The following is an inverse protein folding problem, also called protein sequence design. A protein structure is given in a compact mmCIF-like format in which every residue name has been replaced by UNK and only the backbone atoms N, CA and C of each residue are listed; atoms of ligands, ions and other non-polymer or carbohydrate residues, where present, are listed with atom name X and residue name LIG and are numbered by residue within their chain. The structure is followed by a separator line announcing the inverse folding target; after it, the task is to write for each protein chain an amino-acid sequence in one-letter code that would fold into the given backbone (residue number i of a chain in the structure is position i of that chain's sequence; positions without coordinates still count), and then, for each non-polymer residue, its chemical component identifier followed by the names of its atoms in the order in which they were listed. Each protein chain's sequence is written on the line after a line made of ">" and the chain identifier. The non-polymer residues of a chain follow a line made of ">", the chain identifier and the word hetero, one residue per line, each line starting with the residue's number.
data_IF_955955490603
#
_entry.id   IF_955955490603
#
_cell.length_a   1.000
_cell.length_b   1.000
_cell.length_c   1.000
_cell.angle_alpha   90.00
_cell.angle_beta   90.00
_cell.angle_gamma   90.00
#
_symmetry.space_group_name_H-M   'P 1'
#
loop_
_entity.id
_entity.type
_entity.pdbx_description
1 polymer ?
#
# COMPACT_ATOMS: atom_id res chain seq x y z
N UNK A 1 -16.62 18.45 32.09
CA UNK A 1 -16.50 18.82 30.49
C UNK A 1 -17.79 18.19 29.45
N UNK A 2 -18.20 18.67 28.66
CA UNK A 2 -19.67 18.30 28.02
C UNK A 2 -19.14 16.74 27.26
N UNK A 3 -20.06 16.00 27.08
CA UNK A 3 -20.38 14.33 25.85
C UNK A 3 -19.14 15.79 24.44
N UNK A 4 -19.98 16.55 24.23
CA UNK A 4 -19.75 17.15 22.48
C UNK A 4 -18.22 17.39 22.92
N UNK A 5 -17.51 18.10 24.06
CA UNK A 5 -16.20 18.33 24.60
C UNK A 5 -14.99 17.37 23.81
N UNK A 6 -16.00 16.19 24.48
CA UNK A 6 -14.70 14.74 24.27
C UNK A 6 -15.18 14.36 23.09
N UNK A 7 -15.93 14.19 22.29
CA UNK A 7 -16.35 13.79 20.79
C UNK A 7 -15.28 14.53 19.92
N UNK A 8 -15.14 15.99 20.02
CA UNK A 8 -14.71 16.54 19.51
C UNK A 8 -12.98 16.53 19.62
N UNK A 9 -12.58 16.63 20.74
CA UNK A 9 -11.30 16.29 20.51
C UNK A 9 -10.59 14.97 19.91
N UNK A 10 -11.81 13.92 20.32
CA UNK A 10 -11.11 12.38 19.89
C UNK A 10 -10.77 12.39 18.15
N UNK A 11 -11.78 13.03 17.95
CA UNK A 11 -11.95 13.43 16.42
C UNK A 11 -10.55 14.35 15.70
N UNK A 12 -10.38 15.39 16.42
CA UNK A 12 -9.54 16.05 16.02
C UNK A 12 -8.11 15.44 16.23
N UNK A 13 -7.60 14.20 17.27
CA UNK A 13 -6.97 13.67 17.44
C UNK A 13 -6.58 12.44 16.59
N UNK A 14 -7.82 11.72 16.46
CA UNK A 14 -7.47 10.48 15.14
C UNK A 14 -7.52 11.38 13.84
N UNK A 15 -7.64 12.34 13.43
CA UNK A 15 -7.16 13.21 12.06
C UNK A 15 -5.72 13.49 11.96
N UNK A 16 -5.08 13.78 13.87
CA UNK A 16 -3.80 14.32 13.53
C UNK A 16 -3.24 12.58 13.47
N UNK A 17 -3.44 11.99 13.86
CA UNK A 17 -2.91 10.32 13.79
C UNK A 17 -2.83 10.19 12.19
N UNK A 18 -4.25 10.23 11.72
CA UNK A 18 -3.52 10.09 9.80
C UNK A 18 -2.78 11.03 9.30
N UNK A 19 -3.15 12.44 9.65
CA UNK A 19 -2.11 12.88 9.00
C UNK A 19 -0.42 12.47 9.19
N UNK A 20 -0.28 12.33 10.57
CA UNK A 20 1.12 11.93 10.87
C UNK A 20 1.33 10.50 10.08
N UNK A 21 0.51 9.06 10.05
CA UNK A 21 1.05 7.96 9.62
C UNK A 21 1.02 8.38 7.77
N UNK A 22 -0.28 8.93 7.04
CA UNK A 22 0.34 9.58 5.65
C UNK A 22 1.66 10.34 5.47
N UNK A 23 2.03 11.05 6.17
CA UNK A 23 3.25 11.15 6.39
C UNK A 23 4.60 10.45 5.92
N UNK A 24 4.13 9.66 7.24
CA UNK A 24 5.30 8.30 7.90
C UNK A 24 5.53 8.14 6.24
N UNK A 25 4.52 7.12 5.97
CA UNK A 25 4.11 6.20 4.94
C UNK A 25 4.94 7.24 3.71
N UNK A 26 4.59 8.32 3.21
CA UNK A 26 5.32 8.79 2.45
C UNK A 26 6.64 8.87 2.48
N UNK A 27 7.23 9.43 3.48
CA UNK A 27 8.71 9.27 3.72
C UNK A 27 9.16 8.44 3.54
N UNK A 28 8.76 6.92 4.28
CA UNK A 28 9.51 6.16 4.33
C UNK A 28 9.54 5.51 2.66
N UNK A 29 8.27 6.03 1.89
CA UNK A 29 8.14 5.52 0.56
C UNK A 29 9.16 6.03 -0.83
N UNK A 30 9.54 7.27 -0.13
CA UNK A 30 10.31 8.16 -0.31
C UNK A 30 11.74 7.79 -0.54
N UNK A 31 12.35 7.51 0.82
CA UNK A 31 13.86 6.76 1.37
C UNK A 31 13.73 5.42 0.35
N UNK A 32 12.96 4.30 0.38
CA UNK A 32 13.46 3.39 -0.34
C UNK A 32 13.24 3.74 -1.90
N UNK A 33 12.74 4.37 -2.60
CA UNK A 33 12.60 4.91 -3.87
C UNK A 33 14.12 5.62 -3.97
N UNK A 34 14.82 6.43 -3.01
CA UNK A 34 16.45 6.99 -2.54
C UNK A 34 17.22 5.63 -2.98
N UNK A 35 17.06 5.14 -2.08
CA UNK A 35 18.00 3.59 -1.79
C UNK A 35 17.78 2.48 -3.00
N UNK A 36 16.80 2.23 -3.93
CA UNK A 36 16.82 1.91 -4.60
C UNK A 36 17.61 2.90 -6.49
N UNK A 37 17.64 3.87 -6.49
CA UNK A 37 17.69 4.90 -7.09
C UNK A 37 19.84 4.67 -7.21
N UNK A 38 20.41 5.06 -5.72
CA UNK A 38 21.35 5.39 -5.47
C UNK A 38 22.37 4.15 -5.70
N UNK A 39 21.75 2.90 -5.80
CA UNK A 39 22.04 1.80 -6.32
C UNK A 39 22.24 1.55 -7.38
N UNK A 40 21.72 2.46 -8.34
CA UNK A 40 21.50 2.25 -9.81
C UNK A 40 20.54 1.00 -9.79
N UNK A 41 19.72 0.22 -8.80
CA UNK A 41 18.84 -0.64 -9.50
C UNK A 41 17.68 -0.57 -10.62
N UNK A 42 17.11 0.64 -10.65
CA UNK A 42 16.16 1.47 -11.30
C UNK A 42 16.37 2.58 -11.74
N UNK A 43 15.58 2.99 -12.76
CA UNK A 43 16.05 4.38 -13.60
C UNK A 43 14.90 4.95 -12.47
N UNK A 44 14.74 6.18 -12.69
CA UNK A 44 13.74 7.20 -12.03
C UNK A 44 12.26 7.34 -12.66
N UNK A 45 12.19 7.20 -13.89
CA UNK A 45 10.97 7.06 -14.62
C UNK A 45 10.50 5.63 -13.75
N UNK A 46 10.95 4.55 -13.50
CA UNK A 46 10.70 3.29 -13.53
C UNK A 46 9.75 3.69 -12.12
N UNK A 47 10.95 3.83 -11.11
CA UNK A 47 10.91 4.20 -9.66
C UNK A 47 9.62 5.16 -9.50
N UNK A 48 9.19 6.06 -10.12
CA UNK A 48 8.32 7.16 -10.13
C UNK A 48 6.63 7.05 -10.53
N UNK A 49 6.96 5.70 -11.17
CA UNK A 49 5.74 4.89 -12.40
C UNK A 49 5.13 3.80 -11.09
N UNK A 50 5.60 3.82 -10.20
CA UNK A 50 5.06 3.12 -9.19
C UNK A 50 4.11 3.91 -7.95
N UNK A 51 4.43 4.92 -7.44
CA UNK A 51 3.38 5.83 -6.75
C UNK A 51 2.40 6.74 -7.38
N UNK A 52 2.48 6.32 -8.56
CA UNK A 52 1.76 7.13 -9.65
C UNK A 52 0.46 5.81 -10.41
N UNK A 53 1.24 4.81 -10.47
CA UNK A 53 0.17 3.76 -10.72
C UNK A 53 -0.68 3.47 -8.92
N UNK A 54 -0.15 3.31 -8.13
CA UNK A 54 -0.55 3.38 -7.08
C UNK A 54 -1.78 4.47 -6.42
N UNK A 55 -1.42 5.68 -7.21
CA UNK A 55 -2.10 6.64 -6.48
C UNK A 55 -3.33 6.70 -7.64
N UNK A 56 -3.40 6.31 -8.65
CA UNK A 56 -4.41 6.17 -10.04
C UNK A 56 -5.44 5.14 -9.56
N UNK A 57 -5.09 3.68 -8.88
CA UNK A 57 -5.89 2.53 -8.62
C UNK A 57 -7.05 3.00 -7.68
N UNK A 58 -6.73 4.09 -6.80
CA UNK A 58 -8.10 4.46 -6.11
C UNK A 58 -8.07 3.29 -4.76
N UNK A 59 -7.13 2.17 -4.50
CA UNK A 59 -6.89 1.56 -3.65
C UNK A 59 -7.22 1.62 -2.29
N UNK A 60 -8.54 1.28 -1.66
CA UNK A 60 -8.43 1.44 -0.08
C UNK A 60 -8.74 0.14 0.33
N UNK A 61 -7.94 0.03 1.66
CA UNK A 61 -8.36 -1.20 2.21
C UNK A 61 -9.61 -0.94 3.25
N UNK A 62 -10.42 -2.64 3.51
CA UNK A 62 -11.47 -2.40 4.21
C UNK A 62 -11.11 -2.93 5.04
N UNK A 63 -12.28 -3.32 6.43
CA UNK A 63 -12.35 -3.64 7.56
C UNK A 63 -12.23 -5.13 7.10
N UNK A 64 -12.63 -5.77 6.05
CA UNK A 64 -12.96 -7.60 5.84
C UNK A 64 -11.56 -7.92 4.78
N UNK A 65 -10.80 -6.99 4.63
CA UNK A 65 -9.30 -7.18 4.47
C UNK A 65 -8.69 -7.50 5.31
N UNK A 66 -8.57 -7.01 6.50
CA UNK A 66 -7.24 -7.08 7.33
C UNK A 66 -7.35 -8.63 7.67
N UNK A 67 -7.87 -9.41 8.39
CA UNK A 67 -7.84 -10.54 8.66
C UNK A 67 -7.33 -11.72 8.11
N UNK A 68 -7.77 -11.43 6.54
CA UNK A 68 -7.48 -12.18 5.25
C UNK A 68 -5.71 -11.84 5.37
N UNK A 69 -5.44 -10.68 5.10
CA UNK A 69 -4.04 -10.25 4.51
C UNK A 69 -3.23 -10.63 5.52
N UNK A 70 -3.30 -10.39 6.76
CA UNK A 70 -2.83 -10.50 7.86
C UNK A 70 -2.48 -12.09 7.97
N UNK A 71 -3.01 -12.80 7.59
CA UNK A 71 -2.94 -14.33 7.87
C UNK A 71 -2.27 -15.09 6.52
N UNK A 72 -2.31 -14.35 5.48
CA UNK A 72 -1.34 -15.01 3.76
C UNK A 72 -0.96 -13.68 3.15
N UNK A 73 -0.33 -12.56 3.60
CA UNK A 73 0.22 -11.81 2.90
C UNK A 73 0.98 -12.28 1.53
N UNK A 74 2.04 -12.79 1.63
CA UNK A 74 2.65 -13.49 0.49
C UNK A 74 1.87 -14.12 -0.13
N UNK A 75 0.56 -15.14 -0.01
CA UNK A 75 -0.56 -15.39 -0.88
C UNK A 75 -1.24 -14.19 -2.03
N UNK A 76 -0.96 -13.55 -1.39
CA UNK A 76 -1.18 -11.81 -2.73
C UNK A 76 -0.02 -11.46 -3.27
N UNK A 77 0.90 -12.02 -3.22
CA UNK A 77 2.12 -11.01 -4.09
C UNK A 77 2.07 -12.43 -5.12
N UNK A 78 1.74 -13.64 -5.19
CA UNK A 78 1.86 -15.06 -5.80
C UNK A 78 0.56 -14.79 -7.33
N UNK A 79 0.97 -15.93 -7.69
CA UNK A 79 -0.19 -15.75 -9.07
C UNK A 79 -1.81 -16.21 -8.70
N UNK A 80 -1.39 -16.93 -7.19
CA UNK A 80 -2.75 -18.09 -6.63
C UNK A 80 -3.62 -16.61 -5.88
N UNK A 81 -4.69 -16.15 -6.27
CA UNK A 81 -5.01 -15.98 -4.97
C UNK A 81 -6.01 -16.35 -3.88
N UNK A 82 -6.16 -16.08 -2.80
CA UNK A 82 -6.62 -17.22 -1.82
C UNK A 82 -8.06 -16.93 -2.49
N UNK A 83 -8.64 -18.69 -2.32
CA UNK A 83 -10.00 -19.18 -2.71
C UNK A 83 -11.29 -18.12 -2.12
N UNK A 84 -10.88 -17.56 -1.28
CA UNK A 84 -11.73 -17.31 0.03
C UNK A 84 -12.19 -15.71 0.55
N UNK A 85 -12.58 -15.44 -0.27
CA UNK A 85 -13.56 -14.08 -0.48
C UNK A 85 -13.53 -13.27 -1.65
N UNK A 86 -14.31 -12.88 -2.53
CA UNK A 86 -14.65 -12.15 -3.36
C UNK A 86 -13.56 -10.58 -3.38
N UNK A 87 -13.94 -9.93 -2.02
CA UNK A 87 -13.03 -8.74 -2.06
C UNK A 87 -11.52 -9.20 -2.07
N UNK A 88 -11.55 -10.48 -1.47
CA UNK A 88 -9.81 -10.42 -1.35
C UNK A 88 -9.55 -11.32 -2.89
N UNK A 89 -9.88 -11.67 -3.69
CA UNK A 89 -9.97 -11.58 -4.82
C UNK A 89 -9.73 -10.63 -5.54
N UNK A 90 -10.38 -9.93 -5.41
CA UNK A 90 -10.57 -7.96 -6.09
C UNK A 90 -8.96 -7.55 -5.52
N UNK A 91 -8.96 -7.72 -4.18
CA UNK A 91 -7.17 -7.26 -3.99
C UNK A 91 -6.49 -7.45 -4.45
N UNK A 92 -5.98 -8.78 -4.65
CA UNK A 92 -5.05 -9.15 -4.88
C UNK A 92 -5.18 -9.53 -6.73
N UNK A 93 -6.04 -9.20 -7.29
CA UNK A 93 -6.36 -8.98 -8.73
C UNK A 93 -5.94 -7.68 -8.83
N UNK A 94 -6.63 -6.48 -7.99
CA UNK A 94 -5.74 -4.87 -8.28
C UNK A 94 -4.47 -4.99 -8.08
N UNK A 95 -3.75 -5.68 -6.99
CA UNK A 95 -1.99 -5.88 -6.59
C UNK A 95 -1.53 -6.22 -8.28
N UNK A 96 -2.32 -7.41 -8.75
CA UNK A 96 -1.23 -8.09 -9.86
C UNK A 96 -1.38 -7.23 -11.15
N UNK A 97 -2.87 -6.42 -11.01
CA UNK A 97 -2.84 -5.20 -12.05
C UNK A 97 -1.75 -4.20 -12.43
N UNK A 98 -1.45 -3.81 -10.51
CA UNK A 98 -0.83 -2.96 -10.28
C UNK A 98 0.42 -3.32 -10.95
N UNK A 99 1.05 -3.80 -11.18
CA UNK A 99 2.51 -4.80 -11.13
C UNK A 99 2.30 -4.81 -12.65
N UNK A 100 1.64 -5.62 -13.44
CA UNK A 100 1.10 -5.64 -14.79
C UNK A 100 0.97 -4.29 -15.81
N UNK A 101 -0.22 -3.10 -15.27
CA UNK A 101 0.39 -1.57 -15.87
C UNK A 101 1.64 -1.03 -15.51
N UNK A 102 2.39 -1.18 -14.23
CA UNK A 102 4.13 -0.55 -14.53
C UNK A 102 4.49 -1.31 -15.30
N UNK A 103 4.91 -2.80 -15.72
CA UNK A 103 5.31 -3.37 -16.64
C UNK A 103 5.13 -3.14 -18.20
N UNK A 104 3.39 -2.66 -18.39
CA UNK A 104 2.95 -2.53 -19.51
C UNK A 104 3.07 -1.50 -19.77
N UNK A 105 3.48 -0.24 -18.99
CA UNK A 105 4.31 1.41 -19.09
C UNK A 105 5.91 1.28 -19.52
N UNK A 106 5.84 0.31 -19.15
CA UNK A 106 7.68 0.14 -19.59
C UNK A 106 7.77 -0.76 -20.80
N UNK A 107 6.60 -1.23 -21.28
CA UNK A 107 7.00 -2.20 -22.16
C UNK A 107 7.95 -2.11 -23.42
N UNK A 108 8.05 -1.08 -23.59
CA UNK A 108 9.50 -0.51 -24.79
C UNK A 108 10.62 -0.93 -24.44
N UNK A 109 11.11 -1.13 -22.94
CA UNK A 109 12.36 -0.81 -22.49
C UNK A 109 12.68 -2.68 -22.35
N UNK A 110 13.96 -3.18 -22.58
CA UNK A 110 14.22 -4.11 -22.14
C UNK A 110 14.63 -4.71 -20.71
N UNK A 111 13.94 -5.01 -19.99
CA UNK A 111 14.38 -5.63 -18.48
C UNK A 111 15.03 -7.08 -18.14
N UNK A 112 16.35 -6.80 -17.17
CA UNK A 112 16.51 -7.87 -16.85
C UNK A 112 15.72 -8.31 -15.58
N UNK A 113 15.55 -9.94 -15.42
CA UNK A 113 14.99 -10.57 -14.07
C UNK A 113 15.14 -9.98 -12.97
N UNK A 114 16.53 -9.79 -12.96
CA UNK A 114 16.70 -8.83 -11.69
C UNK A 114 16.10 -6.93 -11.33
N UNK A 115 15.94 -6.64 -12.78
CA UNK A 115 14.97 -5.28 -12.63
C UNK A 115 13.16 -5.47 -12.53
N UNK A 116 12.86 -6.85 -12.92
CA UNK A 116 11.41 -7.18 -12.81
C UNK A 116 11.77 -7.50 -10.86
N UNK A 117 11.94 -7.94 -10.57
CA UNK A 117 11.84 -8.38 -9.13
C UNK A 117 12.42 -7.09 -7.94
N UNK A 118 13.16 -6.46 -8.65
CA UNK A 118 13.27 -5.30 -8.20
C UNK A 118 12.06 -4.44 -7.76
N UNK A 119 10.85 -4.48 -9.15
CA UNK A 119 10.11 -4.06 -9.56
C UNK A 119 9.06 -4.29 -8.53
N UNK A 120 8.76 -5.51 -8.98
CA UNK A 120 8.22 -6.21 -7.51
C UNK A 120 8.57 -6.12 -6.28
N UNK A 121 9.37 -6.49 -5.49
CA UNK A 121 9.48 -5.86 -4.39
C UNK A 121 9.05 -4.48 -3.82
N UNK A 122 9.54 -3.64 -4.38
CA UNK A 122 9.20 -1.62 -4.51
C UNK A 122 7.31 -2.22 -4.12
N UNK A 123 7.16 -2.47 -5.77
CA UNK A 123 5.48 -2.39 -5.68
C UNK A 123 4.74 -3.19 -4.51
N UNK A 124 5.39 -4.33 -3.91
CA UNK A 124 4.87 -5.01 -2.14
C UNK A 124 5.79 -4.44 -1.34
N UNK A 125 6.15 -3.15 -0.89
CA UNK A 125 6.86 -2.83 0.24
C UNK A 125 5.65 -1.52 0.42
N UNK A 126 5.27 -0.66 -1.11
CA UNK A 126 3.85 -0.07 -1.15
C UNK A 126 2.58 -0.24 -1.08
N UNK A 127 2.56 -1.68 -1.17
CA UNK A 127 0.76 -2.57 -0.32
C UNK A 127 0.75 -2.91 0.99
N UNK A 128 2.48 -2.92 1.24
CA UNK A 128 2.45 -3.67 2.97
C UNK A 128 2.52 -1.98 3.77
N UNK A 129 3.35 -1.17 3.64
CA UNK A 129 2.75 0.40 3.96
C UNK A 129 1.81 0.68 4.21
N UNK A 130 1.20 1.00 3.20
CA UNK A 130 -0.39 0.76 2.76
C UNK A 130 -1.45 0.04 3.83
N UNK A 131 -1.29 -1.01 3.93
CA UNK A 131 -2.04 -1.99 4.81
C UNK A 131 -1.13 -1.62 6.00
N UNK A 132 0.04 -1.47 6.61
CA UNK A 132 0.53 -1.15 8.06
C UNK A 132 -0.53 0.21 8.43
N UNK A 133 -0.53 1.57 7.66
CA UNK A 133 -1.33 2.81 7.83
C UNK A 133 -2.85 2.59 8.06
N UNK A 134 -3.41 1.58 7.19
CA UNK A 134 -4.73 1.30 7.27
C UNK A 134 -5.40 0.54 8.39
N UNK A 135 -4.23 -0.32 8.82
CA UNK A 135 -4.62 -1.23 9.80
C UNK A 135 -4.55 -0.69 11.18
N UNK A 136 -3.35 0.71 11.66
CA UNK A 136 -3.42 1.29 12.37
C UNK A 136 -4.95 2.34 12.71
N UNK A 137 -5.05 2.45 11.45
CA UNK A 137 -6.04 3.59 11.71
C UNK A 137 -7.57 2.80 12.06
N UNK A 138 -8.27 1.39 11.69
CA UNK A 138 -8.86 0.32 11.78
C UNK A 138 -9.01 0.28 13.02
N UNK A 139 -7.62 -0.26 13.67
CA UNK A 139 -8.01 -0.49 15.19
C UNK A 139 -8.43 0.29 15.92
N UNK A 140 -7.18 1.74 15.70
CA UNK A 140 -7.49 2.70 16.82
C UNK A 140 -9.07 3.24 16.05
N UNK A 141 -9.77 2.90 15.20
CA UNK A 141 -11.41 3.04 15.43
C UNK A 141 -12.08 2.08 16.02
N UNK A 142 -11.49 0.86 16.24
CA UNK A 142 -12.65 -0.36 16.90
C UNK A 142 -12.31 -0.01 18.01
N UNK A 143 -11.08 0.05 18.35
CA UNK A 143 -10.79 0.68 20.32
C UNK A 143 -11.26 1.64 20.50
N UNK A 144 -11.84 2.58 19.69
CA UNK A 144 -12.97 3.86 19.97
C UNK A 144 -14.37 3.65 20.17
N UNK A 145 -14.63 2.35 19.39
CA UNK A 145 -15.91 2.40 19.10
C UNK A 145 -17.06 3.72 18.63
N UNK A 146 -16.35 4.14 17.31
CA UNK A 146 -16.53 4.72 16.00
C UNK A 146 -17.79 4.26 15.15
#
# INVERSE_FOLDING_TARGET
>A
MSKDDNVHSRTKSFNELKKKLARERKQVSEDLMKEKLDKKKLDYDMIQLIPEVFGKSRFNWRAEHFDIFDKNPDGFRGKSLPNNNRECVMLGVRLGTMRDRIIYNLRDRQFTEKQRQDIDDLTWNFVWYSWQEARILNDRAVEKNL
#
